data_IF_062948626754
#
_entry.id   IF_062948626754
#
_cell.length_a   1.000
_cell.length_b   1.000
_cell.length_c   1.000
_cell.angle_alpha   90.00
_cell.angle_beta   90.00
_cell.angle_gamma   90.00
#
_symmetry.space_group_name_H-M   'P 1'
#
loop_
_entity.id
_entity.type
_entity.pdbx_description
1 polymer ?
#
# COMPACT_ATOMS: atom_id res chain seq x y z
N UNK A 1 -20.84 3.62 -3.65
CA UNK A 1 -20.12 4.21 -4.15
C UNK A 1 -19.83 3.84 -5.44
N UNK A 2 -19.74 5.74 -5.88
CA UNK A 2 -19.58 5.61 -7.52
C UNK A 2 -17.65 4.71 -7.92
N UNK A 3 -18.09 3.85 -9.25
CA UNK A 3 -17.33 3.71 -9.75
C UNK A 3 -15.87 4.56 -9.98
N UNK A 4 -14.64 4.65 -9.29
CA UNK A 4 -13.57 5.70 -9.69
C UNK A 4 -12.67 4.58 -11.03
N UNK A 5 -12.36 4.84 -12.24
CA UNK A 5 -11.33 4.46 -12.64
C UNK A 5 -9.97 4.97 -12.13
N UNK A 6 -8.75 4.09 -11.99
CA UNK A 6 -7.98 4.17 -11.59
C UNK A 6 -6.62 3.90 -12.20
N UNK A 7 -5.78 4.94 -12.41
CA UNK A 7 -4.52 4.90 -13.56
C UNK A 7 -3.79 3.88 -12.65
N UNK A 8 -3.31 2.90 -13.30
CA UNK A 8 -1.95 2.31 -12.28
C UNK A 8 -0.97 2.99 -12.93
N UNK A 9 -0.21 2.97 -11.76
CA UNK A 9 1.44 4.07 -12.27
C UNK A 9 2.50 2.18 -13.36
N UNK A 10 3.19 3.21 -13.80
CA UNK A 10 4.12 2.31 -13.99
C UNK A 10 5.17 1.37 -14.18
N UNK A 11 4.99 1.21 -12.57
CA UNK A 11 5.53 0.12 -11.65
C UNK A 11 4.61 -0.78 -10.38
N UNK A 12 3.51 -0.59 -11.28
CA UNK A 12 2.16 -1.47 -11.17
C UNK A 12 1.89 -0.34 -9.32
N UNK A 13 1.75 1.24 -9.27
CA UNK A 13 1.14 1.52 -8.26
C UNK A 13 -0.36 1.64 -8.13
N UNK A 14 -1.20 1.70 -7.27
CA UNK A 14 -2.22 2.25 -7.23
C UNK A 14 -2.31 3.60 -6.17
N UNK A 15 -2.69 4.90 -6.92
CA UNK A 15 -2.93 5.61 -6.72
C UNK A 15 -3.56 5.54 -5.53
N UNK A 16 -3.96 6.16 -4.16
CA UNK A 16 -4.87 6.99 -3.49
C UNK A 16 -4.69 8.00 -3.22
N UNK A 17 -5.89 8.11 -3.16
CA UNK A 17 -6.59 10.14 -3.10
C UNK A 17 -6.33 10.67 -1.64
N UNK A 18 -6.02 11.31 -1.19
CA UNK A 18 -5.61 12.03 -0.08
C UNK A 18 -6.56 11.90 1.06
N UNK A 19 -8.09 12.00 0.35
CA UNK A 19 -9.19 11.95 1.29
C UNK A 19 -9.27 10.53 2.12
N UNK A 20 -8.62 9.23 1.34
CA UNK A 20 -8.35 7.98 1.68
C UNK A 20 -7.66 7.98 2.70
N UNK A 21 -6.22 8.46 2.64
CA UNK A 21 -5.31 8.76 3.49
C UNK A 21 -5.36 8.89 4.90
N UNK A 22 -6.15 10.28 5.07
CA UNK A 22 -6.89 10.99 5.97
C UNK A 22 -7.91 9.60 6.67
N UNK A 23 -8.40 9.19 5.85
CA UNK A 23 -9.95 8.60 6.25
C UNK A 23 -9.49 7.06 7.20
N UNK A 24 -8.54 6.74 6.59
CA UNK A 24 -7.75 5.38 6.65
C UNK A 24 -7.02 5.50 8.06
N UNK A 25 -6.35 6.88 7.99
CA UNK A 25 -5.08 6.99 9.05
C UNK A 25 -4.37 6.25 8.67
N UNK A 26 -3.96 6.53 7.43
CA UNK A 26 -2.47 5.91 6.85
C UNK A 26 -1.51 7.06 6.33
N UNK A 27 -0.31 6.96 7.15
CA UNK A 27 0.79 7.74 7.31
C UNK A 27 1.79 7.00 6.56
N UNK A 28 2.99 8.36 6.24
CA UNK A 28 4.62 7.38 5.43
C UNK A 28 5.05 6.91 7.22
N UNK A 29 5.68 5.47 6.59
CA UNK A 29 6.20 4.71 7.28
C UNK A 29 5.63 3.44 7.92
N UNK A 30 4.26 3.67 7.78
CA UNK A 30 3.17 2.72 8.26
C UNK A 30 3.84 1.18 7.56
N UNK A 31 3.37 0.34 8.12
CA UNK A 31 3.86 -1.31 7.34
C UNK A 31 2.18 -1.64 7.73
N UNK A 32 1.99 -2.27 6.10
CA UNK A 32 0.54 -2.40 5.51
C UNK A 32 0.80 -4.20 5.69
N UNK A 33 -0.74 -4.82 5.40
CA UNK A 33 -0.48 -6.25 5.25
C UNK A 33 -1.20 -6.57 3.59
N UNK A 34 -0.65 -6.66 2.76
CA UNK A 34 -1.14 -6.58 1.30
C UNK A 34 -1.79 -8.51 1.15
N UNK A 35 -2.41 -8.09 0.96
CA UNK A 35 -3.03 -9.61 0.27
C UNK A 35 -4.02 -9.39 -0.61
N UNK A 36 -3.77 -10.36 -1.42
CA UNK A 36 -5.07 -11.12 -2.89
C UNK A 36 -5.99 -11.89 -2.39
N UNK A 37 -7.28 -11.32 -2.97
CA UNK A 37 -8.57 -11.97 -2.07
C UNK A 37 -8.57 -13.16 -3.37
N UNK A 38 -9.52 -13.99 -2.67
CA UNK A 38 -9.42 -14.96 -3.20
C UNK A 38 -9.91 -15.23 -4.79
N UNK A 39 -10.92 -13.98 -4.75
CA UNK A 39 -11.13 -14.10 -6.41
C UNK A 39 -10.47 -13.44 -7.14
N UNK A 40 -9.33 -13.15 -6.74
CA UNK A 40 -8.61 -12.45 -7.81
C UNK A 40 -9.29 -11.14 -8.37
N UNK A 41 -9.56 -10.20 -7.79
CA UNK A 41 -10.67 -9.39 -8.33
C UNK A 41 -10.32 -8.22 -7.68
N UNK A 42 -9.96 -7.95 -6.05
CA UNK A 42 -9.29 -7.29 -5.29
C UNK A 42 -7.97 -7.48 -4.56
N UNK A 43 -7.34 -6.27 -4.14
CA UNK A 43 -5.94 -6.24 -3.38
C UNK A 43 -6.53 -5.75 -1.96
N UNK A 44 -6.31 -6.28 -1.14
CA UNK A 44 -6.96 -5.79 0.72
C UNK A 44 -5.71 -5.44 1.63
N UNK A 45 -5.69 -4.16 1.51
CA UNK A 45 -4.49 -3.23 2.58
C UNK A 45 -5.19 -3.49 3.81
N UNK A 46 -4.65 -3.57 4.80
CA UNK A 46 -4.66 -3.78 6.32
C UNK A 46 -3.54 -3.33 7.06
N UNK A 47 -3.63 -2.01 7.74
CA UNK A 47 -2.35 -1.48 8.70
C UNK A 47 -2.08 -2.91 9.66
N UNK A 48 -1.09 -3.09 9.76
CA UNK A 48 -0.35 -4.58 10.09
C UNK A 48 -0.46 -3.65 11.53
N UNK A 49 -0.08 -5.04 12.77
CA UNK A 49 -0.70 -4.17 13.84
C UNK A 49 0.92 -4.11 14.42
N UNK A 50 1.97 -4.85 14.08
CA UNK A 50 3.29 -4.44 14.44
C UNK A 50 3.94 -3.41 13.98
N UNK A 51 4.09 -2.48 13.70
CA UNK A 51 4.80 -1.59 13.45
C UNK A 51 6.19 -0.90 13.94
N UNK A 52 6.67 -2.39 14.47
CA UNK A 52 8.14 -2.10 14.79
C UNK A 52 9.00 -2.79 14.19
N UNK A 53 8.38 -3.00 13.27
CA UNK A 53 9.46 -4.39 11.92
C UNK A 53 10.15 -3.10 11.31
N UNK A 54 11.36 -4.23 11.27
CA UNK A 54 12.45 -3.40 10.35
C UNK A 54 12.44 -3.90 8.75
N UNK A 55 13.20 -3.21 7.69
CA UNK A 55 12.89 -3.68 6.48
C UNK A 55 13.38 -5.19 5.96
N UNK A 56 14.30 -5.78 6.82
CA UNK A 56 14.55 -6.94 6.49
C UNK A 56 13.31 -8.19 7.07
N UNK A 57 12.40 -7.83 8.43
CA UNK A 57 11.55 -8.52 8.33
C UNK A 57 10.23 -8.22 7.82
N UNK A 58 10.04 -7.02 7.43
CA UNK A 58 8.99 -7.22 6.68
C UNK A 58 9.39 -8.09 5.26
N UNK A 59 10.52 -7.90 4.67
CA UNK A 59 11.30 -8.43 3.67
C UNK A 59 10.63 -10.02 3.82
N UNK A 60 11.44 -10.44 4.73
CA UNK A 60 10.60 -11.98 5.26
C UNK A 60 9.77 -12.23 5.47
N UNK A 61 8.91 -11.64 6.10
CA UNK A 61 7.34 -11.85 5.83
C UNK A 61 6.77 -11.83 4.38
N UNK A 62 6.78 -11.26 3.59
CA UNK A 62 7.12 -11.49 2.11
C UNK A 62 5.64 -10.57 1.48
N UNK A 63 4.70 -10.62 2.74
CA UNK A 63 3.28 -10.11 2.47
C UNK A 63 3.24 -8.34 2.87
N UNK A 64 3.76 -8.26 3.71
CA UNK A 64 4.66 -6.66 4.28
C UNK A 64 4.67 -5.86 3.46
N UNK A 65 4.24 -4.61 3.12
CA UNK A 65 4.87 -2.83 2.95
C UNK A 65 4.76 -2.41 3.33
N UNK A 66 6.11 -1.39 3.50
CA UNK A 66 6.22 0.05 4.24
C UNK A 66 5.10 0.95 3.49
N UNK A 67 4.94 1.96 3.78
CA UNK A 67 4.29 2.91 3.05
C UNK A 67 5.50 4.20 3.15
N UNK A 68 5.96 4.15 1.72
CA UNK A 68 6.65 5.63 1.62
C UNK A 68 6.14 6.48 0.72
N UNK A 69 6.57 7.93 0.86
CA UNK A 69 6.93 8.78 -0.22
C UNK A 69 7.01 8.62 -1.74
N UNK A 70 6.55 9.14 -2.75
CA UNK A 70 6.66 8.97 -4.00
C UNK A 70 7.85 9.67 -4.96
N UNK A 71 8.89 9.20 -4.45
CA UNK A 71 10.08 9.86 -5.11
C UNK A 71 9.81 9.84 -6.93
N UNK A 72 9.26 10.66 -7.41
CA UNK A 72 9.42 10.71 -8.93
C UNK A 72 10.56 10.34 -9.77
N UNK A 73 12.06 10.42 -8.97
CA UNK A 73 13.20 10.09 -9.73
C UNK A 73 13.18 8.10 -9.90
N UNK A 74 12.66 7.71 -9.08
CA UNK A 74 12.45 6.40 -9.40
C UNK A 74 11.50 5.78 -10.50
N UNK A 75 11.23 6.54 -10.75
CA UNK A 75 10.10 6.49 -11.86
C UNK A 75 10.60 6.72 -13.44
N UNK A 76 11.98 7.89 -13.66
CA UNK A 76 12.37 8.44 -14.89
C UNK A 76 12.96 6.68 -15.85
#
# INVERSE_FOLDING_TARGET
MPEKWILIGKNFEIPLADEYCEALGIEVGDILLCTLMKDKRSIKLEKFSDQSLNDEQIKAHGYLCRVEELNPEDFE
#
